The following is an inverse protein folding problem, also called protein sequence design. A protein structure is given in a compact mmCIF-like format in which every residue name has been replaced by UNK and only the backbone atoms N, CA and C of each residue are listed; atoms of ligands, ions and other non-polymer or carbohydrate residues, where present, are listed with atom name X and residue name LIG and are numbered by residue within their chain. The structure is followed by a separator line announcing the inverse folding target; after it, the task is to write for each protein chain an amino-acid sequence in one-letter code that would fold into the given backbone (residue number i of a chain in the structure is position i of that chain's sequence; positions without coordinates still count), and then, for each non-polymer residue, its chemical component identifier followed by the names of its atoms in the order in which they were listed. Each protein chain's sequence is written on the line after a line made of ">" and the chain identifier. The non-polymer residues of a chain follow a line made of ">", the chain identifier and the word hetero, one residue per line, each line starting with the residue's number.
data_IF_311979770008
#
_entry.id   IF_311979770008
#
_cell.length_a   1.000
_cell.length_b   1.000
_cell.length_c   1.000
_cell.angle_alpha   90.00
_cell.angle_beta   90.00
_cell.angle_gamma   90.00
#
_symmetry.space_group_name_H-M   'P 1'
#
loop_
_entity.id
_entity.type
_entity.pdbx_description
1 polymer ?
#
# COMPACT_ATOMS: atom_id res chain seq x y z
N UNK A 1 12.44 -6.41 -21.26
CA UNK A 1 11.30 -5.79 -20.47
C UNK A 1 11.99 -5.72 -19.01
N UNK A 2 11.25 -4.66 -18.19
CA UNK A 2 11.79 -3.81 -16.81
C UNK A 2 10.71 -4.85 -16.03
N UNK A 3 11.76 -5.47 -15.29
CA UNK A 3 11.24 -6.25 -13.78
C UNK A 3 12.18 -5.49 -12.87
N UNK A 4 10.88 -5.34 -12.04
CA UNK A 4 10.76 -4.86 -10.32
C UNK A 4 11.13 -5.99 -10.41
N UNK A 5 12.33 -6.13 -9.42
CA UNK A 5 12.54 -7.64 -8.23
C UNK A 5 11.26 -7.47 -6.64
N UNK A 6 11.16 -6.37 -6.34
CA UNK A 6 10.43 -6.03 -5.18
C UNK A 6 9.81 -4.80 -5.41
N UNK A 7 8.77 -4.37 -4.35
CA UNK A 7 8.63 -3.16 -4.58
C UNK A 7 7.58 -2.95 -3.12
N UNK A 8 7.12 -1.54 -2.88
CA UNK A 8 6.07 -1.36 -2.36
C UNK A 8 5.43 0.14 -2.87
N UNK A 9 4.70 0.04 -3.60
CA UNK A 9 3.30 0.76 -4.18
C UNK A 9 2.72 1.18 -2.93
N UNK A 10 1.95 2.41 -3.05
CA UNK A 10 0.51 2.96 -2.68
C UNK A 10 -0.30 3.44 -3.51
N UNK A 11 -1.44 3.73 -3.21
CA UNK A 11 -2.21 5.24 -3.58
C UNK A 11 -2.01 6.52 -3.13
N UNK A 12 -1.82 7.38 -4.12
CA UNK A 12 -1.43 9.22 -3.94
C UNK A 12 -2.37 9.46 -3.62
N UNK A 13 -3.89 8.82 -4.04
CA UNK A 13 -5.15 9.38 -3.31
C UNK A 13 -6.04 8.75 -2.66
N UNK A 14 -6.32 8.60 -1.12
CA UNK A 14 -7.15 7.23 -0.78
C UNK A 14 -7.28 7.88 0.30
N UNK A 15 -8.52 7.19 1.16
CA UNK A 15 -8.85 7.48 2.33
C UNK A 15 -8.05 7.31 3.43
N UNK A 16 -7.36 6.47 3.00
CA UNK A 16 -6.70 5.69 4.32
C UNK A 16 -5.30 5.08 3.74
N UNK A 17 -4.12 4.71 4.05
CA UNK A 17 -3.01 4.12 4.10
C UNK A 17 -3.31 2.63 3.43
N UNK A 18 -2.52 2.99 1.78
CA UNK A 18 -2.89 1.44 1.18
C UNK A 18 -1.57 0.98 0.71
N UNK A 19 -0.76 0.12 1.47
CA UNK A 19 1.00 0.21 0.77
C UNK A 19 0.92 -1.29 0.67
N UNK A 20 0.97 -1.63 -0.60
CA UNK A 20 1.13 -3.44 -0.88
C UNK A 20 2.67 -3.90 -1.35
N UNK A 21 2.74 -5.00 -1.19
CA UNK A 21 3.97 -5.32 -1.37
C UNK A 21 4.07 -5.99 -3.48
N UNK A 22 4.84 -5.72 -4.15
CA UNK A 22 4.74 -6.10 -5.29
C UNK A 22 6.05 -6.71 -5.27
N UNK A 23 5.83 -8.23 -5.73
CA UNK A 23 6.60 -9.18 -5.91
C UNK A 23 7.00 -9.29 -7.84
N UNK A 24 7.06 -8.43 -7.96
CA UNK A 24 6.58 -7.79 -9.64
C UNK A 24 6.16 -8.19 -10.41
N UNK A 25 5.91 -8.20 -11.81
CA UNK A 25 5.09 -8.35 -13.12
C UNK A 25 3.89 -7.35 -13.14
N UNK A 26 4.10 -5.97 -12.48
CA UNK A 26 3.01 -4.79 -12.61
C UNK A 26 3.98 -3.55 -13.09
N UNK A 27 3.20 -3.11 -13.96
CA UNK A 27 3.77 -1.47 -14.50
C UNK A 27 2.66 -0.63 -13.90
N UNK A 28 3.39 0.14 -13.22
CA UNK A 28 2.84 1.26 -12.72
C UNK A 28 2.70 2.46 -12.96
N UNK A 29 1.36 3.01 -13.02
CA UNK A 29 1.03 4.27 -13.97
C UNK A 29 1.24 5.57 -13.19
N UNK A 30 1.61 6.74 -13.34
CA UNK A 30 2.16 7.66 -12.92
C UNK A 30 1.82 8.18 -11.72
N UNK A 31 0.45 7.60 -10.99
CA UNK A 31 -0.02 8.35 -9.70
C UNK A 31 0.29 6.77 -8.80
N UNK A 32 1.07 6.01 -9.15
CA UNK A 32 1.17 4.85 -7.89
C UNK A 32 2.47 4.74 -7.86
N UNK A 33 2.68 5.99 -6.68
CA UNK A 33 4.15 6.14 -6.26
C UNK A 33 4.87 5.04 -5.71
N UNK A 34 6.18 4.52 -5.66
CA UNK A 34 6.93 3.04 -5.48
C UNK A 34 7.86 3.71 -4.16
N UNK A 35 8.17 2.60 -3.44
CA UNK A 35 9.25 2.68 -2.48
C UNK A 35 10.09 1.91 -2.87
N UNK A 36 11.29 2.11 -3.02
CA UNK A 36 12.44 1.21 -3.55
C UNK A 36 13.48 1.19 -2.08
N UNK A 37 13.64 -0.34 -1.84
CA UNK A 37 14.84 -0.69 -0.59
C UNK A 37 15.96 -0.67 -1.35
N UNK A 38 17.20 -0.36 -0.70
CA UNK A 38 18.71 -0.44 -1.65
C UNK A 38 18.69 -1.87 -2.02
N UNK A 39 19.51 -1.84 -3.15
CA UNK A 39 19.94 -3.23 -3.41
C UNK A 39 20.24 -4.45 -2.54
N UNK A 40 19.66 -5.26 -2.85
CA UNK A 40 20.27 -6.75 -1.77
C UNK A 40 18.89 -6.53 -0.56
N UNK A 41 18.00 -5.67 -0.47
CA UNK A 41 17.43 -5.93 0.78
C UNK A 41 16.43 -7.13 0.27
N UNK A 42 16.22 -7.56 1.21
CA UNK A 42 15.46 -8.88 1.58
C UNK A 42 13.55 -8.91 1.25
N UNK A 43 12.90 -9.86 1.03
CA UNK A 43 11.42 -9.92 1.61
C UNK A 43 10.81 -9.19 2.72
N UNK A 44 11.85 -9.82 3.77
CA UNK A 44 11.32 -9.89 5.22
C UNK A 44 11.42 -8.16 5.53
N UNK A 45 13.02 -7.78 4.85
CA UNK A 45 12.93 -6.65 5.30
C UNK A 45 11.75 -5.48 4.41
N UNK A 46 10.93 -5.51 3.53
CA UNK A 46 10.30 -4.66 2.83
C UNK A 46 8.75 -5.58 3.84
N UNK A 47 8.39 -5.92 4.37
CA UNK A 47 7.24 -6.48 4.73
C UNK A 47 7.54 -6.19 6.15
N UNK A 48 8.76 -5.93 6.91
CA UNK A 48 8.72 -5.01 8.01
C UNK A 48 8.43 -4.02 7.75
N UNK A 49 8.65 -2.83 6.63
CA UNK A 49 8.44 -1.35 6.31
C UNK A 49 7.01 -1.89 6.07
N UNK A 50 6.41 -2.14 5.23
CA UNK A 50 4.64 -2.59 4.90
C UNK A 50 3.89 -2.60 5.69
N UNK A 51 4.52 -3.88 7.13
CA UNK A 51 3.67 -3.43 8.12
C UNK A 51 3.29 -2.16 9.26
N UNK A 52 4.55 -1.90 9.37
CA UNK A 52 4.42 -0.62 9.72
C UNK A 52 3.46 0.45 8.71
N UNK A 53 4.15 0.55 7.47
CA UNK A 53 3.20 1.69 7.17
C UNK A 53 1.97 1.32 6.51
N UNK A 54 1.39 0.40 6.84
CA UNK A 54 -0.04 0.05 6.80
C UNK A 54 -1.05 0.09 8.70
N UNK A 55 -0.20 0.65 9.11
CA UNK A 55 -0.78 0.70 10.92
C UNK A 55 -1.46 2.00 10.79
N UNK A 56 -2.23 2.54 11.89
CA UNK A 56 -3.03 3.23 12.24
C UNK A 56 -2.48 4.19 12.27
N UNK A 57 -1.66 3.88 13.20
CA UNK A 57 -0.19 5.05 13.84
C UNK A 57 0.28 5.82 12.53
N UNK A 58 0.54 5.01 11.66
CA UNK A 58 1.14 5.81 10.37
C UNK A 58 -0.04 6.54 9.42
N UNK A 59 -1.12 5.56 9.66
CA UNK A 59 -2.11 6.40 9.30
C UNK A 59 -2.68 7.70 9.22
N UNK A 60 -2.75 7.77 10.88
CA UNK A 60 -2.74 9.05 11.41
C UNK A 60 -1.57 9.96 11.50
N UNK A 61 -0.71 9.76 11.69
CA UNK A 61 0.53 10.38 11.14
C UNK A 61 0.26 11.19 9.60
N UNK A 62 0.25 10.70 8.46
CA UNK A 62 -0.06 10.78 7.66
C UNK A 62 -1.28 11.98 7.57
N UNK A 63 -2.31 11.55 7.67
CA UNK A 63 -3.14 12.54 7.48
C UNK A 63 -2.81 14.10 8.37
N UNK A 64 -2.25 13.92 9.18
CA UNK A 64 -1.42 15.52 9.89
C UNK A 64 -0.78 16.01 8.93
N UNK A 65 -0.06 15.67 7.86
CA UNK A 65 1.07 16.33 7.40
C UNK A 65 0.46 16.15 5.43
N UNK A 66 -0.68 15.08 5.30
CA UNK A 66 -0.77 15.18 3.63
C UNK A 66 -1.91 16.03 3.61
N UNK A 67 -2.41 16.42 2.51
CA UNK A 67 -3.49 17.64 2.03
C UNK A 67 -4.65 16.75 1.74
N UNK A 68 -5.25 17.08 2.81
CA UNK A 68 -6.75 17.04 2.46
C UNK A 68 -7.88 17.52 1.37
N UNK A 69 -7.89 16.44 0.69
CA UNK A 69 -8.65 16.77 -0.35
C UNK A 69 -10.46 16.68 -0.34
N UNK A 70 -10.78 16.84 0.71
CA UNK A 70 -12.34 16.54 0.77
C UNK A 70 -12.91 15.03 0.26
N UNK A 71 -14.26 14.68 0.06
CA UNK A 71 -14.76 13.83 0.25
C UNK A 71 -15.99 14.03 -1.24
N UNK A 72 -17.02 14.77 -1.23
CA UNK A 72 -17.87 14.80 -1.90
C UNK A 72 -17.70 16.30 -2.78
N UNK A 73 -18.14 16.45 -4.11
CA UNK A 73 -18.57 17.96 -4.90
C UNK A 73 -19.96 17.98 -4.54
N UNK A 74 -20.17 19.70 -4.10
CA UNK A 74 -21.28 20.29 -3.96
C UNK A 74 -21.72 20.55 -4.85
N UNK A 75 -23.00 21.05 -5.30
CA UNK A 75 -23.74 21.81 -6.39
C UNK A 75 -23.20 22.64 -7.39
N UNK A 76 -21.65 23.38 -6.62
CA UNK A 76 -21.35 24.17 -7.16
C UNK A 76 -19.86 23.93 -7.25
N UNK A 77 -19.44 22.79 -7.67
CA UNK A 77 -18.37 22.13 -7.63
C UNK A 77 -17.25 22.61 -6.30
N UNK A 78 -17.47 23.08 -5.42
CA UNK A 78 -16.59 22.75 -4.50
C UNK A 78 -16.49 21.52 -3.76
N UNK A 79 -15.58 20.71 -3.35
CA UNK A 79 -15.04 20.17 -2.63
C UNK A 79 -15.39 20.02 -0.71
N UNK A 80 -16.34 19.66 -0.49
CA UNK A 80 -17.08 19.37 0.66
C UNK A 80 -16.77 18.21 1.78
N UNK A 81 -15.95 17.99 2.89
CA UNK A 81 -16.49 17.34 3.83
C UNK A 81 -17.38 17.16 4.90
N UNK A 82 -18.22 15.97 4.56
CA UNK A 82 -19.60 15.77 5.15
C UNK A 82 -19.34 15.21 6.55
N UNK A 83 -18.05 13.93 6.42
CA UNK A 83 -17.84 13.13 7.79
C UNK A 83 -16.39 13.00 7.64
N UNK A 84 -15.28 13.15 8.72
CA UNK A 84 -13.87 13.11 8.40
C UNK A 84 -13.27 11.90 7.73
N UNK A 85 -14.29 10.43 7.96
CA UNK A 85 -13.34 9.36 6.85
C UNK A 85 -13.37 9.32 5.77
N UNK A 86 -14.32 9.77 5.15
CA UNK A 86 -14.75 9.89 3.88
C UNK A 86 -13.60 10.65 3.30
N UNK A 87 -12.95 11.73 3.87
CA UNK A 87 -12.00 12.55 3.09
C UNK A 87 -10.71 11.48 2.73
N UNK A 88 -10.83 12.03 1.45
CA UNK A 88 -9.61 11.46 0.51
C UNK A 88 -8.42 12.37 0.70
N UNK A 89 -7.16 12.17 1.18
CA UNK A 89 -5.79 12.84 1.56
C UNK A 89 -5.02 12.46 0.55
N UNK A 90 -4.48 13.48 -0.24
CA UNK A 90 -3.03 12.76 -1.29
C UNK A 90 -1.83 12.43 -0.53
N UNK A 91 -1.54 11.42 -0.41
CA UNK A 91 -0.06 10.75 0.35
C UNK A 91 0.80 10.85 -0.75
N UNK A 92 1.87 12.08 -1.21
CA UNK A 92 2.65 12.37 -2.08
C UNK A 92 4.06 11.53 -1.70
N UNK A 93 4.95 11.26 -2.41
CA UNK A 93 5.89 11.08 -1.91
C UNK A 93 6.89 11.50 -1.08
N UNK A 94 6.73 13.02 -0.90
CA UNK A 94 7.74 13.94 -0.09
C UNK A 94 7.19 14.00 1.58
N UNK A 95 5.89 13.59 1.51
CA UNK A 95 5.00 13.17 2.90
C UNK A 95 5.09 12.03 3.46
N UNK A 96 5.63 10.90 2.26
CA UNK A 96 5.68 9.90 2.99
C UNK A 96 7.21 9.50 3.58
N UNK A 97 8.03 10.42 2.51
CA UNK A 97 9.61 10.26 2.87
C UNK A 97 9.88 10.92 4.50
N UNK A 98 8.75 11.81 4.85
CA UNK A 98 9.52 12.22 5.89
C UNK A 98 8.58 11.77 7.05
N UNK A 99 7.83 9.97 6.83
CA UNK A 99 6.80 9.72 7.90
C UNK A 99 8.36 8.65 9.14
N UNK A 100 8.57 8.74 10.22
CA UNK A 100 9.23 8.85 11.43
C UNK A 100 9.32 6.83 11.24
N UNK A 101 10.53 6.37 10.73
CA UNK A 101 10.78 5.04 11.07
C UNK A 101 12.30 5.09 11.75
N UNK A 102 11.60 3.77 12.77
CA UNK A 102 12.91 3.32 13.59
C UNK A 102 13.26 2.26 13.19
N UNK A 103 14.98 2.39 13.24
CA UNK A 103 16.11 1.82 12.90
C UNK A 103 15.59 0.08 12.97
N UNK A 104 14.76 -0.35 14.33
CA UNK A 104 14.46 -2.08 14.24
C UNK A 104 12.56 -1.57 13.95
N UNK A 105 12.19 -2.40 13.10
CA UNK A 105 10.75 -2.98 12.47
C UNK A 105 10.89 -3.85 12.80
N UNK A 106 9.26 -4.33 13.69
CA UNK A 106 8.55 -5.69 13.66
C UNK A 106 8.09 -6.25 12.49
N UNK A 107 8.63 -7.54 12.17
CA UNK A 107 8.35 -8.46 11.24
C UNK A 107 7.32 -9.19 11.32
N UNK A 108 7.33 -9.75 13.26
CA UNK A 108 6.31 -11.26 12.86
C UNK A 108 5.04 -11.08 12.43
N UNK A 109 3.99 -9.76 12.53
CA UNK A 109 3.28 -9.26 12.56
C UNK A 109 2.95 -9.61 11.07
N UNK A 110 3.50 -8.42 10.51
CA UNK A 110 3.57 -8.45 8.68
C UNK A 110 3.82 -9.34 8.08
N UNK A 111 4.50 -10.92 8.30
CA UNK A 111 4.41 -11.90 7.66
C UNK A 111 3.45 -12.87 8.07
N UNK A 112 2.62 -12.84 8.97
CA UNK A 112 1.54 -13.75 9.46
C UNK A 112 0.71 -13.18 8.27
N UNK A 113 0.13 -11.50 8.45
CA UNK A 113 -0.84 -11.12 7.69
C UNK A 113 -0.91 -11.77 5.92
N UNK A 114 0.90 -11.04 6.01
CA UNK A 114 1.09 -11.36 4.36
C UNK A 114 0.49 -12.58 4.08
N UNK A 115 1.30 -14.16 4.78
CA UNK A 115 0.85 -15.29 4.72
C UNK A 115 -0.20 -15.89 4.34
N UNK A 116 -1.11 -15.29 5.50
CA UNK A 116 -2.55 -15.43 5.49
C UNK A 116 -3.42 -14.64 4.57
N UNK A 117 -2.56 -13.57 4.20
CA UNK A 117 -3.45 -12.83 2.76
C UNK A 117 -3.15 -13.77 1.27
N UNK A 118 -1.75 -14.26 1.20
CA UNK A 118 -1.53 -15.49 -0.07
C UNK A 118 -2.57 -16.55 0.70
N UNK A 119 -2.77 -17.30 1.29
CA UNK A 119 -3.59 -18.18 1.67
C UNK A 119 -5.18 -18.14 1.21
N UNK A 120 -4.99 -17.24 1.53
CA UNK A 120 -6.96 -16.55 0.64
C UNK A 120 -6.87 -16.37 -0.39
N UNK A 121 -5.90 -15.80 -0.77
CA UNK A 121 -5.97 -15.65 -2.82
C UNK A 121 -5.52 -17.01 -3.10
N UNK A 122 -4.94 -17.80 -2.90
CA UNK A 122 -4.57 -19.04 -3.37
C UNK A 122 -6.11 -20.11 -3.38
N UNK A 123 -7.28 -19.41 -2.19
CA UNK A 123 -8.50 -20.52 -2.20
C UNK A 123 -9.51 -19.75 -3.48
N UNK A 124 -9.34 -18.96 -3.67
CA UNK A 124 -10.07 -17.88 -4.54
C UNK A 124 -10.14 -18.42 -6.21
N UNK A 125 -11.90 -18.49 -6.12
CA UNK A 125 -12.26 -19.44 -7.64
C UNK A 125 -11.13 -19.13 -8.11
N UNK A 126 -10.79 -18.10 -9.42
CA UNK A 126 -9.77 -18.30 -10.17
C UNK A 126 -8.54 -19.00 -9.66
N UNK A 127 -8.12 -18.68 -8.74
CA UNK A 127 -6.69 -19.76 -8.39
C UNK A 127 -6.91 -21.24 -8.50
N UNK A 128 -8.08 -21.78 -8.00
CA UNK A 128 -8.51 -23.21 -7.56
C UNK A 128 -8.91 -23.43 -9.40
N UNK A 129 -9.58 -23.08 -10.20
CA UNK A 129 -9.91 -22.93 -11.62
C UNK A 129 -8.45 -23.28 -12.31
N UNK A 130 -7.82 -22.56 -12.16
CA UNK A 130 -6.24 -22.25 -12.51
C UNK A 130 -5.71 -23.38 -12.64
N UNK A 131 -5.26 -23.88 -10.81
CA UNK A 131 -4.88 -24.95 -10.56
C UNK A 131 -5.19 -26.36 -11.66
N UNK A 132 -6.47 -26.48 -11.43
CA UNK A 132 -7.37 -27.30 -12.20
C UNK A 132 -6.97 -28.01 -13.31
N UNK A 133 -7.11 -26.73 -14.36
CA UNK A 133 -6.62 -26.77 -15.77
C UNK A 133 -5.58 -27.25 -16.16
N UNK A 134 -4.61 -27.04 -15.20
CA UNK A 134 -2.80 -27.08 -15.31
C UNK A 134 -2.59 -28.94 -15.30
N UNK A 135 -3.53 -29.32 -13.81
CA UNK A 135 -3.19 -31.01 -13.73
C UNK A 135 -3.70 -31.77 -14.96
N UNK A 136 -4.57 -31.41 -15.98
CA UNK A 136 -4.83 -31.87 -17.07
C UNK A 136 -3.83 -31.83 -18.48
#
# INVERSE_FOLDING_TARGET
>A
RYSIKLGIPFAEVATHNHFVLDRGGKVFKQTAPVIKLPDGATEDQHLQLLGVLNSSTACFWLKQVAHNKGSTVDSHGARQTQVPWEDFYQFNSTKVGQFPVHARLPLERARILDALGQELIATSPASVVSAWCVDR
#
